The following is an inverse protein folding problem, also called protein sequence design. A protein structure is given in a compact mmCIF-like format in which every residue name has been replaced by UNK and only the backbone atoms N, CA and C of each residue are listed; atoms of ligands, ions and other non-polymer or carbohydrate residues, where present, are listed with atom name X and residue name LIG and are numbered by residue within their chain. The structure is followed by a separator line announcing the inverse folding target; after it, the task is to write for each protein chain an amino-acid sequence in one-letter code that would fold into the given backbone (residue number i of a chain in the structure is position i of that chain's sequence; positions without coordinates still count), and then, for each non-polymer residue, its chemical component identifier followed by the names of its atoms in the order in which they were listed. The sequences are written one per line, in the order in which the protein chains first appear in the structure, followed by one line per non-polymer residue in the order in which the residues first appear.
data_IF_308101912990
#
_entry.id   IF_308101912990
#
_cell.length_a   1.000
_cell.length_b   1.000
_cell.length_c   1.000
_cell.angle_alpha   90.00
_cell.angle_beta   90.00
_cell.angle_gamma   90.00
#
_symmetry.space_group_name_H-M   'P 1'
#
loop_
_entity.id
_entity.type
_entity.pdbx_description
1 polymer ?
#
# COMPACT_ATOMS: atom_id res chain seq x y z
N UNK A 1 -5.80 0.99 7.15
CA UNK A 1 -5.30 2.20 8.33
C UNK A 1 -3.45 1.70 8.71
N UNK A 2 -2.73 3.01 8.80
CA UNK A 2 -1.63 2.31 8.65
C UNK A 2 -1.04 1.56 9.91
N UNK A 3 -1.85 1.47 10.90
CA UNK A 3 -1.75 0.60 11.65
C UNK A 3 -1.99 -0.82 11.50
N UNK A 4 -2.52 -1.37 10.61
CA UNK A 4 -2.68 -3.07 10.36
C UNK A 4 -1.63 -3.47 9.55
N UNK A 5 -0.74 -2.47 9.14
CA UNK A 5 0.38 -2.42 8.22
C UNK A 5 2.02 -2.42 8.43
N UNK A 6 2.04 -1.70 9.45
CA UNK A 6 3.20 -1.08 9.56
C UNK A 6 4.28 -1.97 10.09
N UNK A 7 4.07 -2.84 10.48
CA UNK A 7 4.86 -4.45 10.73
C UNK A 7 5.33 -4.68 9.35
N UNK A 8 4.62 -4.48 8.46
CA UNK A 8 5.03 -4.80 6.99
C UNK A 8 5.83 -4.07 6.50
N UNK A 9 6.25 -2.62 7.10
CA UNK A 9 6.72 -1.27 6.42
C UNK A 9 8.30 -1.41 6.84
N UNK A 10 8.88 -1.14 6.25
CA UNK A 10 10.41 -0.64 6.69
C UNK A 10 11.27 1.09 5.93
N UNK A 11 12.02 1.19 6.98
CA UNK A 11 12.84 2.57 6.65
C UNK A 11 13.67 1.84 5.74
N UNK A 12 13.15 3.76 4.52
CA UNK A 12 13.67 3.00 2.81
C UNK A 12 15.04 3.76 3.11
N UNK A 13 15.78 4.26 4.13
CA UNK A 13 17.03 4.18 4.59
C UNK A 13 17.90 3.10 4.67
N UNK A 14 17.50 2.48 5.68
CA UNK A 14 18.28 1.01 6.17
C UNK A 14 17.68 -0.38 6.49
N UNK A 15 16.26 -0.57 5.75
CA UNK A 15 15.65 -1.37 6.17
C UNK A 15 15.13 -1.82 7.53
N UNK A 16 15.11 -1.03 8.53
CA UNK A 16 15.19 -0.81 9.91
C UNK A 16 13.45 -1.25 9.95
N UNK A 17 12.67 -1.95 11.31
CA UNK A 17 11.21 -2.02 11.43
C UNK A 17 10.99 -0.67 11.65
N UNK A 18 9.58 -0.30 11.03
CA UNK A 18 8.91 0.98 11.31
C UNK A 18 7.38 0.68 12.43
N UNK A 19 7.75 1.80 13.26
CA UNK A 19 6.36 1.70 14.51
C UNK A 19 5.16 3.10 14.34
N UNK A 20 4.34 2.66 15.04
CA UNK A 20 3.81 4.51 15.01
C UNK A 20 4.37 5.12 16.49
N UNK A 21 4.02 6.33 16.32
CA UNK A 21 4.12 7.41 17.73
C UNK A 21 3.58 8.27 17.35
N UNK A 22 2.72 8.73 18.49
CA UNK A 22 1.82 9.94 18.93
C UNK A 22 0.62 9.87 18.24
N UNK A 23 0.08 8.92 18.41
CA UNK A 23 -1.38 8.02 17.68
C UNK A 23 -0.93 7.83 16.32
N UNK A 24 0.22 7.08 15.66
CA UNK A 24 -0.03 7.02 14.52
C UNK A 24 -0.54 8.33 13.78
N UNK A 25 0.07 9.43 14.12
CA UNK A 25 0.74 10.85 13.45
C UNK A 25 2.38 10.82 12.59
N UNK A 26 2.79 9.59 13.52
CA UNK A 26 3.94 9.63 12.34
C UNK A 26 4.78 8.29 12.28
N UNK A 27 5.62 7.53 11.88
CA UNK A 27 6.21 6.00 12.19
C UNK A 27 7.62 6.90 12.50
N UNK A 28 8.20 6.42 13.19
CA UNK A 28 9.61 5.91 13.55
C UNK A 28 10.43 4.98 13.21
N UNK A 29 11.61 4.62 12.79
CA UNK A 29 12.29 3.28 12.81
C UNK A 29 13.17 3.22 14.01
N UNK A 30 13.62 2.02 13.91
CA UNK A 30 15.04 1.75 15.03
C UNK A 30 16.11 2.90 14.94
N UNK A 31 16.04 2.76 14.09
CA UNK A 31 17.42 3.95 14.02
C UNK A 31 17.26 4.85 13.98
N UNK A 32 16.21 5.46 14.27
CA UNK A 32 15.49 6.91 14.96
C UNK A 32 15.11 7.79 13.53
N UNK A 33 14.96 7.47 12.34
CA UNK A 33 14.21 7.95 11.60
C UNK A 33 12.97 8.22 11.73
N UNK A 34 12.63 9.70 11.31
CA UNK A 34 10.63 9.70 11.65
C UNK A 34 10.35 10.43 10.48
N UNK A 35 8.48 9.79 9.73
CA UNK A 35 8.31 9.73 9.06
C UNK A 35 6.86 10.33 9.48
N UNK A 36 6.60 11.67 9.12
CA UNK A 36 4.85 12.29 9.53
C UNK A 36 4.04 11.65 8.67
N UNK A 37 3.03 11.04 9.32
CA UNK A 37 1.78 10.67 8.58
C UNK A 37 1.08 11.93 8.29
N UNK A 38 0.52 11.81 6.75
CA UNK A 38 -0.42 13.17 6.27
C UNK A 38 -1.74 12.66 6.93
N UNK A 39 -2.54 14.17 6.85
CA UNK A 39 -4.23 14.13 7.64
C UNK A 39 -4.89 12.93 6.93
N UNK A 40 -4.64 13.06 5.50
CA UNK A 40 -5.39 11.79 4.18
C UNK A 40 -5.33 10.25 4.73
N UNK A 41 -4.16 10.19 5.75
CA UNK A 41 -3.89 9.14 6.45
C UNK A 41 -2.20 7.75 5.58
N UNK A 42 -1.72 8.38 4.37
CA UNK A 42 -0.84 8.12 4.33
C UNK A 42 0.49 8.59 4.53
N UNK A 43 1.64 7.47 4.60
CA UNK A 43 3.10 8.23 4.56
C UNK A 43 3.96 8.00 2.99
N UNK A 44 4.89 9.28 3.64
CA UNK A 44 5.63 9.25 2.55
C UNK A 44 7.11 8.48 3.20
N UNK A 45 7.77 7.57 2.45
CA UNK A 45 8.62 6.52 2.94
C UNK A 45 9.75 6.90 1.27
N UNK A 46 10.35 7.81 1.60
CA UNK A 46 11.37 7.93 0.25
C UNK A 46 12.87 8.11 0.91
N UNK A 47 13.70 7.75 0.76
CA UNK A 47 15.13 7.54 1.23
C UNK A 47 15.50 8.58 0.71
N UNK A 48 16.66 9.30 1.17
CA UNK A 48 17.73 10.34 0.90
C UNK A 48 17.07 11.75 0.98
N UNK A 49 17.10 12.23 -0.47
CA UNK A 49 16.76 13.63 -0.81
C UNK A 49 15.00 13.71 -1.41
N UNK A 50 14.22 12.94 -0.94
CA UNK A 50 13.37 12.40 -1.17
C UNK A 50 12.58 11.84 -2.76
N UNK A 51 11.52 11.97 -3.16
CA UNK A 51 11.51 10.86 -4.75
C UNK A 51 12.11 11.59 -6.01
N UNK A 52 12.44 10.70 -6.22
CA UNK A 52 13.36 11.20 -8.17
C UNK A 52 12.22 11.35 -9.36
N UNK A 53 11.56 10.43 -8.78
CA UNK A 53 10.53 10.74 -10.19
C UNK A 53 9.14 11.34 -9.95
N UNK A 54 8.43 11.71 -10.88
CA UNK A 54 7.27 12.28 -10.94
C UNK A 54 5.90 11.26 -10.59
N UNK A 55 5.28 11.44 -10.23
CA UNK A 55 3.77 10.60 -10.43
C UNK A 55 2.90 11.19 -11.06
N UNK A 56 1.81 10.95 -11.29
CA UNK A 56 0.67 11.54 -11.83
C UNK A 56 0.11 12.45 -11.06
N UNK A 57 -0.32 13.84 -11.76
CA UNK A 57 -1.25 14.86 -10.99
C UNK A 57 -2.48 14.68 -10.67
N UNK A 58 -2.89 15.61 -10.15
CA UNK A 58 -4.53 15.49 -9.34
C UNK A 58 -5.45 15.12 -10.43
N UNK A 59 -5.44 16.19 -11.77
CA UNK A 59 -5.97 15.52 -12.76
C UNK A 59 -6.03 14.19 -13.70
N UNK A 60 -4.98 13.70 -13.79
CA UNK A 60 -4.59 12.49 -14.29
C UNK A 60 -5.39 11.55 -13.32
N UNK A 61 -4.86 11.47 -11.31
CA UNK A 61 -5.43 10.58 -11.44
C UNK A 61 -7.23 10.71 -11.16
N UNK A 62 -7.70 11.86 -10.63
CA UNK A 62 -8.92 11.77 -10.55
C UNK A 62 -9.57 11.55 -11.86
N UNK A 63 -9.35 11.60 -13.52
CA UNK A 63 -9.72 11.20 -14.90
C UNK A 63 -9.56 9.67 -14.18
N UNK A 64 -8.80 8.85 -13.98
CA UNK A 64 -8.06 7.46 -13.99
C UNK A 64 -9.70 6.66 -12.63
N UNK A 65 -9.78 7.45 -11.60
CA UNK A 65 -10.75 7.67 -10.48
C UNK A 65 -11.91 7.24 -11.00
N UNK A 66 -12.47 8.77 -12.10
CA UNK A 66 -13.56 8.61 -13.13
C UNK A 66 -14.15 6.96 -13.80
N UNK A 67 -13.30 6.98 -14.56
CA UNK A 67 -12.82 5.82 -15.90
C UNK A 67 -12.97 4.67 -15.09
N UNK A 68 -12.04 4.06 -13.95
CA UNK A 68 -12.17 2.87 -13.28
C UNK A 68 -13.70 2.87 -12.42
N UNK A 69 -14.11 3.71 -11.76
CA UNK A 69 -15.51 3.60 -11.62
C UNK A 69 -16.43 3.23 -12.80
N UNK A 70 -16.59 3.42 -14.11
CA UNK A 70 -17.36 3.11 -14.76
C UNK A 70 -17.94 1.61 -14.92
N UNK A 71 -16.75 0.59 -14.22
CA UNK A 71 -16.71 -0.61 -14.08
C UNK A 71 -16.23 -1.60 -15.54
N UNK A 72 -15.66 -1.25 -16.60
CA UNK A 72 -15.02 -1.53 -17.82
C UNK A 72 -14.20 -2.62 -17.51
N UNK A 73 -13.56 -2.26 -16.71
CA UNK A 73 -12.41 -3.37 -15.29
C UNK A 73 -12.40 -4.25 -14.97
N UNK A 74 -14.00 -4.74 -14.74
CA UNK A 74 -14.73 -5.45 -13.99
C UNK A 74 -13.71 -6.89 -13.94
N UNK A 75 -13.59 -7.40 -15.70
CA UNK A 75 -12.95 -8.72 -16.02
C UNK A 75 -11.50 -8.81 -15.61
N UNK A 76 -10.58 -7.59 -15.48
CA UNK A 76 -9.52 -7.51 -14.54
C UNK A 76 -9.59 -7.65 -13.23
N UNK A 77 -10.49 -7.17 -12.42
CA UNK A 77 -10.46 -7.04 -11.31
C UNK A 77 -10.93 -8.32 -10.84
N UNK A 78 -11.52 -9.51 -11.24
CA UNK A 78 -11.60 -10.92 -11.08
C UNK A 78 -10.68 -11.64 -11.82
N UNK A 79 -10.04 -11.45 -12.67
CA UNK A 79 -8.83 -11.83 -12.98
C UNK A 79 -7.58 -12.01 -12.35
N UNK A 80 -7.32 -10.67 -11.67
CA UNK A 80 -6.57 -10.24 -10.65
C UNK A 80 -6.44 -10.86 -9.18
N UNK A 81 -8.40 -10.82 -8.46
CA UNK A 81 -8.45 -11.50 -7.39
C UNK A 81 -8.22 -12.59 -7.80
N UNK A 82 -8.81 -13.45 -8.48
CA UNK A 82 -8.83 -14.82 -8.72
C UNK A 82 -6.98 -15.59 -8.73
N UNK A 83 -6.08 -14.79 -9.57
CA UNK A 83 -4.83 -15.37 -9.10
C UNK A 83 -4.01 -14.98 -7.82
N UNK A 84 -4.90 -13.97 -7.39
CA UNK A 84 -4.52 -13.74 -5.83
C UNK A 84 -4.67 -14.98 -4.67
N UNK A 85 -5.80 -15.02 -5.15
CA UNK A 85 -6.75 -15.70 -4.16
C UNK A 85 -6.00 -17.78 -4.21
N UNK A 86 -5.43 -17.83 -5.39
CA UNK A 86 -5.15 -19.12 -5.80
C UNK A 86 -3.69 -19.30 -5.45
N UNK A 87 -3.03 -18.06 -5.69
CA UNK A 87 -1.64 -17.72 -4.91
C UNK A 87 -1.38 -18.46 -3.34
N UNK A 88 -2.68 -17.69 -2.82
CA UNK A 88 -2.64 -17.58 -1.26
C UNK A 88 -2.77 -18.76 -0.68
N UNK A 89 -4.01 -19.55 -1.65
CA UNK A 89 -4.50 -21.09 -0.94
C UNK A 89 -3.29 -21.84 -1.52
N UNK A 90 -2.38 -21.96 -2.73
CA UNK A 90 -1.39 -22.56 -2.80
C UNK A 90 -0.22 -22.62 -1.81
N UNK A 91 -0.03 -21.27 -1.46
CA UNK A 91 1.13 -21.19 -0.17
C UNK A 91 0.74 -21.62 1.16
N UNK A 92 -0.33 -22.64 1.25
CA UNK A 92 -0.55 -23.02 2.48
C UNK A 92 -0.63 -22.23 3.88
N UNK A 93 -0.60 -20.65 3.81
CA UNK A 93 -0.79 -20.02 5.01
C UNK A 93 -1.48 -20.81 6.06
N UNK A 94 -0.73 -20.47 7.44
CA UNK A 94 -1.22 -20.62 8.53
C UNK A 94 -2.80 -20.21 9.02
N UNK A 95 -3.42 -20.75 8.90
CA UNK A 95 -5.42 -20.52 9.33
C UNK A 95 -5.37 -19.02 9.72
N UNK A 96 -4.45 -18.72 11.33
CA UNK A 96 -4.86 -17.46 12.02
C UNK A 96 -3.72 -16.40 11.90
N UNK A 97 -3.13 -16.26 10.59
CA UNK A 97 -2.80 -15.27 9.93
C UNK A 97 -2.97 -14.48 8.80
N UNK A 98 -3.98 -13.47 9.17
CA UNK A 98 -4.44 -12.55 8.02
C UNK A 98 -3.29 -12.07 6.86
N UNK A 99 -3.68 -12.68 5.68
CA UNK A 99 -2.98 -12.51 4.37
C UNK A 99 -2.30 -11.32 3.88
N UNK A 100 -1.37 -10.82 4.27
CA UNK A 100 -0.70 -9.68 3.76
C UNK A 100 -0.33 -9.32 2.06
N UNK A 101 -1.08 -8.62 1.26
CA UNK A 101 -0.83 -7.92 -0.06
C UNK A 101 -0.31 -6.65 -0.14
N UNK A 102 0.67 -6.94 -1.50
CA UNK A 102 1.34 -5.52 -1.70
C UNK A 102 0.89 -5.16 -3.25
N UNK A 103 0.39 -4.26 -3.58
CA UNK A 103 0.24 -3.82 -5.02
C UNK A 103 1.50 -2.55 -4.83
N UNK A 104 1.55 -2.22 -5.81
CA UNK A 104 3.06 -1.63 -6.46
C UNK A 104 2.66 -0.53 -7.56
N UNK A 105 2.67 0.38 -7.86
CA UNK A 105 1.88 1.32 -8.56
C UNK A 105 0.26 1.73 -8.51
N UNK A 106 -0.50 1.59 -7.11
CA UNK A 106 -1.68 1.19 -7.01
C UNK A 106 -2.84 2.49 -7.34
N UNK A 107 -1.71 3.22 -7.40
CA UNK A 107 -2.98 4.28 -8.16
C UNK A 107 -4.07 4.75 -6.75
N UNK A 108 -5.41 4.70 -7.57
CA UNK A 108 -6.18 4.73 -6.25
C UNK A 108 -6.71 3.87 -5.48
N UNK A 109 -6.13 2.64 -5.62
CA UNK A 109 -5.96 1.10 -5.06
C UNK A 109 -7.14 0.92 -5.29
N UNK A 110 -7.77 0.93 -6.52
CA UNK A 110 -8.89 0.02 -7.26
C UNK A 110 -8.94 -1.42 -6.92
N UNK A 111 -7.65 -1.79 -7.33
CA UNK A 111 -8.03 -3.77 -7.67
C UNK A 111 -7.33 -3.93 -6.20
N UNK A 112 -6.67 -3.21 -5.18
CA UNK A 112 -6.31 -3.43 -4.01
C UNK A 112 -7.30 -3.89 -3.70
N UNK A 113 -8.90 -2.44 -3.80
CA UNK A 113 -9.72 -2.57 -2.52
C UNK A 113 -10.27 -3.73 -2.94
N UNK A 114 -10.68 -4.14 -4.14
CA UNK A 114 -11.65 -5.32 -4.89
C UNK A 114 -11.36 -6.52 -4.28
N UNK A 115 -10.01 -6.55 -4.10
CA UNK A 115 -8.89 -8.23 -4.07
C UNK A 115 -9.45 -8.22 -2.36
N UNK A 116 -9.54 -7.47 -1.53
CA UNK A 116 -9.13 -7.13 -0.14
C UNK A 116 -10.89 -7.15 0.44
N UNK A 117 -11.91 -6.93 -0.74
CA UNK A 117 -13.56 -7.43 -0.57
C UNK A 117 -13.73 -9.10 -0.99
N UNK A 118 -13.13 -9.34 -1.68
CA UNK A 118 -13.13 -10.61 -1.37
C UNK A 118 -12.69 -11.51 -0.71
N UNK A 119 -11.58 -11.56 -0.35
CA UNK A 119 -10.61 -12.19 1.17
C UNK A 119 -10.33 -11.52 2.16
N UNK A 120 -11.26 -12.12 2.91
CA UNK A 120 -11.99 -11.91 4.18
C UNK A 120 -10.64 -12.15 5.18
N UNK A 121 -10.29 -11.04 6.02
CA UNK A 121 -9.50 -10.96 7.17
C UNK A 121 -8.06 -10.59 6.51
N UNK A 122 -8.35 -10.54 4.91
CA UNK A 122 -6.58 -9.77 4.20
C UNK A 122 -6.46 -8.67 4.59
N UNK A 123 -4.98 -8.28 4.59
CA UNK A 123 -4.85 -6.92 4.65
C UNK A 123 -3.52 -6.41 3.46
N UNK A 124 -3.88 -4.86 2.95
CA UNK A 124 -3.05 -4.39 2.00
C UNK A 124 -2.21 -3.34 2.52
N UNK A 125 -1.18 -3.27 1.60
CA UNK A 125 0.05 -2.04 1.56
C UNK A 125 -0.10 -1.30 0.10
N UNK A 126 -0.66 -0.54 -0.53
CA UNK A 126 -0.63 0.35 -1.55
C UNK A 126 0.69 1.35 -2.02
N UNK A 127 1.13 0.80 -2.44
CA UNK A 127 2.72 1.75 -2.89
C UNK A 127 2.09 2.71 -3.99
N UNK A 128 1.99 3.67 -4.23
CA UNK A 128 2.53 4.76 -5.15
C UNK A 128 3.36 6.24 -5.28
N UNK A 129 4.16 6.28 -6.55
CA UNK A 129 4.67 7.36 -6.43
C UNK A 129 3.98 8.87 -6.04
N UNK A 130 3.07 8.98 -6.65
CA UNK A 130 2.14 10.35 -6.79
C UNK A 130 1.01 10.47 -4.91
N UNK A 131 1.21 11.69 -4.62
CA UNK A 131 0.89 11.88 -3.07
C UNK A 131 -0.38 12.33 -3.36
N UNK A 132 -0.93 12.22 -5.03
CA UNK A 132 -2.84 12.40 -5.20
C UNK A 132 -3.11 11.27 -4.90
N UNK A 133 -2.57 10.22 -6.20
CA UNK A 133 -3.08 8.47 -5.61
C UNK A 133 -3.43 8.54 -4.25
N UNK A 134 -1.53 8.37 -3.72
CA UNK A 134 -2.06 7.67 -2.39
C UNK A 134 -3.07 8.58 -1.46
N UNK A 135 -4.12 9.61 -1.85
CA UNK A 135 -4.96 10.32 -0.90
C UNK A 135 -6.13 9.49 -0.90
N UNK A 136 -6.85 8.80 -2.50
CA UNK A 136 -7.63 8.22 -2.85
C UNK A 136 -6.91 7.01 -2.16
N UNK A 137 -5.97 6.25 -2.52
CA UNK A 137 -5.56 4.78 -2.01
C UNK A 137 -5.95 4.52 -0.16
N UNK A 138 -5.58 6.07 0.48
CA UNK A 138 -5.51 5.47 2.27
C UNK A 138 -7.35 5.98 2.25
N UNK A 139 -7.69 6.10 1.76
CA UNK A 139 -9.33 6.24 1.71
C UNK A 139 -9.96 4.42 0.77
N UNK A 140 -9.70 4.25 0.11
CA UNK A 140 -10.72 3.20 -0.77
C UNK A 140 -10.92 1.91 0.00
N UNK A 141 -9.88 1.37 1.16
CA UNK A 141 -10.63 0.68 1.59
C UNK A 141 -10.06 0.48 3.09
N UNK A 142 -10.95 -0.23 4.22
CA UNK A 142 -10.51 0.05 5.71
C UNK A 142 -8.95 -0.53 5.96
N UNK A 143 -9.14 -1.91 5.40
CA UNK A 143 -8.15 -2.90 5.40
C UNK A 143 -6.47 -2.39 4.45
N UNK A 144 -6.81 -1.33 4.16
CA UNK A 144 -5.51 -0.49 3.19
C UNK A 144 -4.86 0.42 3.75
N UNK A 145 -3.24 0.60 3.89
CA UNK A 145 -2.22 1.51 4.14
C UNK A 145 -2.00 1.53 2.77
N UNK A 146 -1.49 3.03 3.00
CA UNK A 146 -1.27 3.73 1.48
C UNK A 146 -0.03 4.55 2.08
N UNK A 147 1.09 4.12 0.85
CA UNK A 147 2.62 4.78 1.22
C UNK A 147 2.95 5.15 -0.06
N UNK A 148 3.34 6.68 0.06
CA UNK A 148 3.91 7.20 -1.09
C UNK A 148 5.65 6.66 -1.31
N UNK A 149 6.20 5.92 -2.65
CA UNK A 149 7.68 5.31 -2.19
C UNK A 149 7.88 5.23 -3.81
N UNK A 150 9.18 5.39 -3.86
CA UNK A 150 9.91 5.58 -5.63
C UNK A 150 9.84 4.10 -5.38
N UNK A 151 9.39 3.05 -6.18
CA UNK A 151 9.44 1.77 -6.75
C UNK A 151 10.70 1.11 -7.28
N UNK A 152 11.38 2.35 -7.76
CA UNK A 152 13.14 1.80 -8.59
C UNK A 152 14.00 1.92 -7.58
N UNK A 153 14.00 2.78 -6.56
CA UNK A 153 14.39 3.02 -4.76
C UNK A 153 14.50 1.30 -3.92
N UNK A 154 15.11 1.58 -2.97
CA UNK A 154 14.86 0.36 -1.99
C UNK A 154 13.33 0.50 -1.64
N UNK A 155 12.40 -0.76 -1.72
CA UNK A 155 11.09 -0.89 -1.28
C UNK A 155 11.08 -0.85 0.48
N UNK A 156 10.43 0.26 0.70
CA UNK A 156 10.13 0.24 2.01
C UNK A 156 9.40 -0.76 2.65
N UNK A 157 9.65 -1.95 2.94
CA UNK A 157 8.82 -3.41 2.91
C UNK A 157 9.94 -3.97 3.43
N UNK A 158 9.05 -5.08 4.66
CA UNK A 158 10.36 -5.99 5.05
C UNK A 158 9.96 -7.09 4.16
N UNK A 159 11.47 -7.91 4.48
CA UNK A 159 12.22 -8.58 3.85
C UNK A 159 10.60 -10.18 4.19
N UNK A 160 10.00 -10.90 3.08
CA UNK A 160 9.13 -11.86 3.63
C UNK A 160 8.04 -11.60 4.42
N UNK A 161 7.64 -10.53 4.19
CA UNK A 161 6.78 -10.11 5.27
C UNK A 161 5.10 -9.58 4.34
N UNK A 162 4.91 -9.96 3.02
CA UNK A 162 3.83 -10.29 2.38
C UNK A 162 3.43 -11.33 1.84
N UNK A 163 2.23 -11.99 1.23
CA UNK A 163 2.33 -13.13 1.18
C UNK A 163 1.76 -13.00 -0.73
N UNK A 164 1.24 -12.37 -1.11
CA UNK A 164 1.14 -11.57 -2.57
C UNK A 164 1.23 -9.95 -3.07
#
# INVERSE_FOLDING_TARGET
MLSHIVDILADPNDGTALSGADDFSRLVSESGHSYDVAKQGYVTLAAGAGLKHKGDDMDMVNARETYLAMGHFAPFVEAVTGAVQDGLDSASLAESTPASLLEVGAGTGYYLAHTLDSIAEARGVGLDISPHAAKHLAKCHPRVGAVVADVWERLPIQDESVDA
#
